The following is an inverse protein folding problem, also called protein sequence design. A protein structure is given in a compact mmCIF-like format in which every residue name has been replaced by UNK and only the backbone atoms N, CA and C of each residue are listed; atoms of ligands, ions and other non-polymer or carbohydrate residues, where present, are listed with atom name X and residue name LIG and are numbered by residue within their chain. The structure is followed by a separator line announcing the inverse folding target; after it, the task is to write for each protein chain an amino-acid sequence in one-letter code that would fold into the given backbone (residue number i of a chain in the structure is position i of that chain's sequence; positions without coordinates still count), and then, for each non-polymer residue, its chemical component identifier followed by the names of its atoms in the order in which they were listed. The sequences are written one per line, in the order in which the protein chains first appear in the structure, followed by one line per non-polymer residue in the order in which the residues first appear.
data_IF_191248102171
#
_entry.id   IF_191248102171
#
_cell.length_a   1.000
_cell.length_b   1.000
_cell.length_c   1.000
_cell.angle_alpha   90.00
_cell.angle_beta   90.00
_cell.angle_gamma   90.00
#
_symmetry.space_group_name_H-M   'P 1'
#
loop_
_entity.id
_entity.type
_entity.pdbx_description
1 polymer ?
#
# COMPACT_ATOMS: atom_id res chain seq x y z
N UNK A 1 46.93 86.43 -52.83
CA UNK A 1 47.98 85.76 -51.81
C UNK A 1 46.99 85.27 -50.53
N UNK A 2 46.65 84.01 -51.29
CA UNK A 2 47.85 82.66 -51.01
C UNK A 2 47.14 82.13 -49.23
N UNK A 3 47.20 81.34 -48.74
CA UNK A 3 46.74 79.63 -49.27
C UNK A 3 45.52 79.04 -49.21
N UNK A 4 45.51 78.18 -49.70
CA UNK A 4 44.71 76.83 -49.85
C UNK A 4 44.95 75.83 -48.74
N UNK A 5 44.75 75.00 -48.12
CA UNK A 5 44.67 73.04 -47.52
C UNK A 5 45.24 73.06 -46.35
N UNK A 6 44.62 72.68 -45.22
CA UNK A 6 44.29 71.04 -45.01
C UNK A 6 43.23 71.36 -43.47
N UNK A 7 42.61 70.22 -44.30
CA UNK A 7 42.36 69.21 -44.27
C UNK A 7 41.74 68.44 -42.68
N UNK A 8 40.35 68.01 -42.74
CA UNK A 8 39.94 66.75 -41.93
C UNK A 8 40.31 66.94 -40.57
N UNK A 9 38.79 67.49 -39.56
CA UNK A 9 38.41 67.38 -38.48
C UNK A 9 36.95 66.44 -38.34
N UNK A 10 36.48 65.78 -39.40
CA UNK A 10 34.80 64.99 -39.52
C UNK A 10 35.17 64.25 -38.00
N UNK A 11 33.91 64.35 -37.55
CA UNK A 11 33.78 63.34 -36.52
C UNK A 11 34.19 63.40 -35.20
N UNK A 12 33.70 63.13 -33.94
CA UNK A 12 32.24 62.77 -33.64
C UNK A 12 31.95 62.57 -32.64
N UNK A 13 30.63 63.91 -32.69
CA UNK A 13 29.90 64.00 -31.30
C UNK A 13 29.03 62.81 -30.95
N UNK A 14 29.75 61.88 -30.36
CA UNK A 14 28.94 60.52 -29.88
C UNK A 14 29.25 60.26 -28.61
N UNK A 15 28.11 60.59 -27.62
CA UNK A 15 28.12 60.55 -26.00
C UNK A 15 28.70 59.38 -25.90
N UNK A 16 29.49 58.50 -25.11
CA UNK A 16 29.98 57.36 -24.36
C UNK A 16 28.81 56.55 -24.61
N UNK A 17 28.35 55.42 -25.26
CA UNK A 17 27.73 54.38 -24.70
C UNK A 17 28.22 53.60 -23.26
N UNK A 18 27.96 54.62 -22.08
CA UNK A 18 28.35 53.47 -20.81
C UNK A 18 27.54 52.49 -20.78
N UNK A 19 28.01 52.07 -20.42
CA UNK A 19 27.53 50.21 -20.41
C UNK A 19 26.84 50.25 -18.75
N UNK A 20 25.15 50.51 -18.72
CA UNK A 20 24.57 50.45 -18.02
C UNK A 20 24.56 48.91 -17.55
N UNK A 21 25.70 48.19 -17.16
CA UNK A 21 25.87 47.06 -16.27
C UNK A 21 25.55 47.66 -14.93
N UNK A 22 24.09 47.57 -14.62
CA UNK A 22 23.80 47.18 -12.88
C UNK A 22 25.10 46.98 -12.45
N UNK A 23 25.91 47.73 -11.82
CA UNK A 23 27.08 47.03 -10.74
C UNK A 23 25.97 46.84 -9.51
N UNK A 24 25.35 45.86 -9.58
CA UNK A 24 24.91 45.01 -8.50
C UNK A 24 26.18 45.05 -7.36
N UNK A 25 25.68 45.72 -5.87
CA UNK A 25 26.69 46.49 -5.19
C UNK A 25 27.25 44.49 -4.81
N UNK A 26 28.87 44.43 -4.66
CA UNK A 26 28.61 43.12 -3.82
C UNK A 26 27.99 42.00 -3.00
N UNK A 27 27.90 43.64 -1.84
CA UNK A 27 26.89 43.48 -0.63
C UNK A 27 25.55 42.74 -1.06
N UNK A 28 24.88 43.54 -2.24
CA UNK A 28 23.50 43.09 -2.60
C UNK A 28 23.89 41.25 -3.15
N UNK A 29 24.71 40.97 -4.05
CA UNK A 29 24.87 39.34 -4.23
C UNK A 29 24.95 38.63 -3.25
N UNK A 30 25.72 39.32 -2.11
CA UNK A 30 26.19 38.32 -0.51
C UNK A 30 24.42 38.43 -0.10
N UNK A 31 23.70 39.38 0.01
CA UNK A 31 23.01 39.15 0.59
C UNK A 31 21.69 38.41 0.10
N UNK A 32 21.64 38.20 -1.31
CA UNK A 32 20.96 37.63 -2.32
C UNK A 32 21.15 36.36 -1.95
N UNK A 33 22.92 35.97 -1.88
CA UNK A 33 22.90 34.57 -1.51
C UNK A 33 22.32 33.81 -0.46
N UNK A 34 22.65 35.01 0.98
CA UNK A 34 22.66 34.38 1.59
C UNK A 34 20.88 34.01 2.11
N UNK A 35 20.07 34.61 1.82
CA UNK A 35 18.55 34.66 1.72
C UNK A 35 17.95 33.37 0.71
N UNK A 36 19.00 33.08 -0.20
CA UNK A 36 18.78 31.75 -1.03
C UNK A 36 19.55 30.44 -0.46
N UNK A 37 20.25 30.96 -0.36
CA UNK A 37 20.76 29.55 1.10
C UNK A 37 19.74 29.45 2.28
N UNK A 38 19.70 29.71 2.91
CA UNK A 38 18.62 30.34 3.99
C UNK A 38 17.30 29.58 3.63
N UNK A 39 16.61 30.34 2.59
CA UNK A 39 15.44 29.60 1.89
C UNK A 39 15.78 28.20 1.67
N UNK A 40 16.63 28.07 0.93
CA UNK A 40 16.91 25.93 0.46
C UNK A 40 17.25 25.78 2.17
N UNK A 41 17.56 25.97 2.64
CA UNK A 41 17.70 25.44 4.37
C UNK A 41 16.48 25.30 4.99
N UNK A 42 15.76 26.47 5.00
CA UNK A 42 14.64 26.40 5.37
C UNK A 42 13.53 25.23 5.00
N UNK A 43 13.46 25.13 3.74
CA UNK A 43 12.66 24.02 2.78
C UNK A 43 12.98 22.71 3.05
N UNK A 44 14.50 22.53 2.87
CA UNK A 44 15.22 21.46 2.93
C UNK A 44 14.85 20.31 4.60
N UNK A 45 15.11 21.59 5.90
CA UNK A 45 14.50 21.16 7.38
C UNK A 45 13.10 20.74 7.22
N UNK A 46 12.00 21.83 6.21
CA UNK A 46 10.69 21.41 6.69
C UNK A 46 10.46 19.82 5.76
N UNK A 47 11.59 19.25 4.87
CA UNK A 47 10.99 17.85 4.24
C UNK A 47 11.71 16.79 5.02
N UNK A 48 12.54 17.34 6.24
CA UNK A 48 13.62 15.74 6.69
C UNK A 48 12.60 15.46 7.62
N UNK A 49 11.57 16.29 8.51
CA UNK A 49 10.77 16.17 9.84
C UNK A 49 9.08 15.50 9.34
N UNK A 50 8.65 15.94 8.41
CA UNK A 50 7.44 15.35 7.47
C UNK A 50 8.04 13.72 7.40
N UNK A 51 9.07 13.45 6.57
CA UNK A 51 9.51 12.03 5.94
C UNK A 51 9.81 11.01 7.56
N UNK A 52 9.98 11.34 8.29
CA UNK A 52 10.30 10.45 9.68
C UNK A 52 9.22 10.21 10.57
N UNK A 53 7.97 11.00 10.23
CA UNK A 53 6.72 10.76 10.49
C UNK A 53 5.58 9.66 9.90
N UNK A 54 6.12 9.76 8.40
CA UNK A 54 4.82 8.88 7.71
C UNK A 54 5.59 7.36 7.58
N UNK A 55 7.10 7.53 8.20
CA UNK A 55 7.82 6.22 8.19
C UNK A 55 6.97 5.39 9.08
N UNK A 56 7.10 6.06 10.27
CA UNK A 56 6.94 5.54 11.42
C UNK A 56 5.27 5.45 11.53
N UNK A 57 4.58 5.95 11.48
CA UNK A 57 2.97 6.15 10.44
C UNK A 57 2.67 4.36 10.02
N UNK A 58 3.42 4.27 9.08
CA UNK A 58 3.48 3.49 8.25
C UNK A 58 3.95 1.48 8.62
N UNK A 59 5.17 1.67 9.53
CA UNK A 59 5.48 1.02 10.47
C UNK A 59 4.70 0.90 11.48
N UNK A 60 3.87 1.71 11.94
CA UNK A 60 2.79 1.18 13.04
C UNK A 60 1.91 0.80 12.81
N UNK A 61 1.48 0.99 11.43
CA UNK A 61 -0.24 0.62 11.08
C UNK A 61 0.33 -1.32 10.12
N UNK A 62 1.63 -1.36 9.72
CA UNK A 62 1.53 -2.83 9.41
C UNK A 62 1.86 -3.72 10.84
N UNK A 63 2.68 -3.10 11.11
CA UNK A 63 2.65 -4.02 13.14
C UNK A 63 1.51 -4.40 13.77
N UNK A 64 0.28 -3.40 13.43
CA UNK A 64 -1.09 -3.44 13.94
C UNK A 64 -1.78 -4.92 12.69
N UNK A 65 -1.61 -4.37 11.42
CA UNK A 65 -2.15 -5.44 10.59
C UNK A 65 -1.45 -7.21 10.74
N UNK A 66 -0.17 -7.32 11.42
CA UNK A 66 0.57 -8.04 11.51
C UNK A 66 -0.11 -8.60 12.64
N UNK A 67 -0.25 -8.25 13.73
CA UNK A 67 -0.41 -8.50 14.89
C UNK A 67 -1.70 -9.19 14.80
N UNK A 68 -3.19 -8.37 14.19
CA UNK A 68 -3.99 -8.88 13.84
C UNK A 68 -4.08 -9.92 12.90
N UNK A 69 -3.26 -10.36 11.87
CA UNK A 69 -3.64 -11.71 11.57
C UNK A 69 -3.02 -12.86 12.31
N UNK A 70 -1.76 -12.67 12.70
CA UNK A 70 -1.45 -13.78 13.82
C UNK A 70 -2.53 -13.78 15.00
N UNK A 71 -3.03 -12.69 15.60
CA UNK A 71 -4.12 -13.70 15.86
C UNK A 71 -5.25 -14.54 15.39
N UNK A 72 -5.77 -13.48 14.30
CA UNK A 72 -6.59 -14.16 13.59
C UNK A 72 -6.07 -15.63 13.21
N UNK A 73 -4.92 -16.18 12.79
CA UNK A 73 -4.54 -16.92 12.62
C UNK A 73 -4.55 -18.42 13.66
N UNK A 74 -3.88 -18.13 14.82
CA UNK A 74 -3.94 -18.27 16.00
C UNK A 74 -5.77 -19.06 16.89
N UNK A 75 -6.72 -17.92 16.37
CA UNK A 75 -8.53 -19.06 16.37
C UNK A 75 -8.59 -20.04 15.66
N UNK A 76 -7.76 -19.51 14.01
CA UNK A 76 -8.32 -20.44 13.14
C UNK A 76 -7.59 -21.60 13.16
N UNK A 77 -6.64 -21.63 13.93
CA UNK A 77 -5.56 -23.39 14.22
C UNK A 77 -6.37 -23.52 15.33
N UNK A 78 -6.34 -22.93 16.42
CA UNK A 78 -7.82 -23.53 17.60
C UNK A 78 -8.63 -24.40 17.18
N UNK A 79 -9.89 -23.49 15.81
CA UNK A 79 -10.81 -23.84 15.69
C UNK A 79 -10.10 -25.07 14.97
N UNK A 80 -9.29 -25.39 13.94
CA UNK A 80 -9.06 -26.75 12.94
C UNK A 80 -8.77 -27.56 14.10
N UNK A 81 -7.49 -27.20 14.87
CA UNK A 81 -7.40 -28.09 15.66
C UNK A 81 -8.57 -28.79 16.73
N UNK A 82 -9.26 -28.00 16.75
CA UNK A 82 -10.59 -28.74 17.82
C UNK A 82 -11.72 -29.75 16.62
N UNK A 83 -11.95 -29.07 15.58
CA UNK A 83 -12.63 -29.68 14.42
C UNK A 83 -12.10 -31.28 14.16
N UNK A 84 -10.74 -31.37 14.48
CA UNK A 84 -9.97 -32.41 13.86
C UNK A 84 -10.01 -33.39 15.06
N UNK A 85 -10.32 -32.86 16.15
CA UNK A 85 -9.88 -33.99 17.64
C UNK A 85 -11.47 -34.82 17.77
N UNK A 86 -11.01 -35.99 18.56
CA UNK A 86 -12.22 -36.86 18.83
C UNK A 86 -13.67 -36.28 19.58
N UNK A 87 -12.93 -35.27 20.03
CA UNK A 87 -14.33 -34.42 21.48
C UNK A 87 -15.52 -33.72 19.99
N UNK A 88 -15.25 -33.43 18.88
CA UNK A 88 -15.72 -32.92 17.75
C UNK A 88 -16.17 -34.50 16.53
N UNK A 89 -15.45 -35.17 16.69
CA UNK A 89 -15.96 -36.51 16.25
C UNK A 89 -17.30 -37.12 17.09
N UNK A 90 -16.81 -37.02 18.45
CA UNK A 90 -18.04 -37.71 19.19
C UNK A 90 -18.84 -36.51 19.07
N UNK A 91 -19.04 -35.12 19.12
CA UNK A 91 -20.13 -34.23 19.22
C UNK A 91 -20.94 -34.25 18.03
N UNK A 92 -20.23 -34.31 16.62
CA UNK A 92 -20.91 -34.86 15.59
C UNK A 92 -21.47 -35.95 15.24
N UNK A 93 -21.14 -36.74 16.25
CA UNK A 93 -21.86 -38.33 15.94
C UNK A 93 -23.22 -38.29 16.36
N UNK A 94 -23.33 -37.49 17.51
CA UNK A 94 -24.44 -37.04 18.59
C UNK A 94 -25.88 -36.20 17.72
N UNK A 95 -25.04 -35.10 17.30
CA UNK A 95 -25.85 -34.15 17.15
C UNK A 95 -26.29 -34.62 16.20
N UNK A 96 -25.92 -34.09 14.80
CA UNK A 96 -25.72 -35.03 12.58
C UNK A 96 -26.04 -35.91 12.86
N UNK A 97 -25.14 -36.44 13.07
CA UNK A 97 -24.88 -38.39 13.35
C UNK A 97 -26.27 -39.20 13.70
N UNK A 98 -26.45 -38.69 14.70
CA UNK A 98 -27.53 -39.26 15.57
C UNK A 98 -27.41 -40.71 16.06
N UNK A 99 -26.22 -40.80 15.84
CA UNK A 99 -24.96 -41.63 16.52
C UNK A 99 -25.17 -42.04 18.22
N UNK A 100 -25.19 -43.60 18.46
CA UNK A 100 -25.26 -43.74 19.41
C UNK A 100 -24.04 -44.43 20.04
N UNK A 101 -23.03 -44.68 21.71
CA UNK A 101 -22.37 -45.65 21.66
C UNK A 101 -23.27 -46.89 22.18
N UNK A 102 -22.06 -48.03 21.80
CA UNK A 102 -22.28 -49.15 22.31
C UNK A 102 -23.46 -49.17 23.43
N UNK A 103 -24.78 -49.56 23.57
CA UNK A 103 -25.60 -49.67 25.04
C UNK A 103 -26.19 -48.70 24.98
N UNK A 104 -26.09 -47.25 24.42
CA UNK A 104 -27.12 -46.43 24.66
C UNK A 104 -28.23 -46.85 23.50
N UNK A 105 -29.81 -46.15 23.81
CA UNK A 105 -30.91 -46.19 23.12
C UNK A 105 -31.29 -44.63 22.65
N UNK A 106 -31.25 -44.41 20.97
CA UNK A 106 -31.39 -43.00 20.93
C UNK A 106 -33.44 -43.60 20.30
N UNK A 107 -33.93 -42.39 21.72
CA UNK A 107 -35.32 -41.97 21.61
C UNK A 107 -35.65 -41.18 20.36
N UNK A 108 -36.49 -41.33 19.54
CA UNK A 108 -37.03 -40.26 18.26
C UNK A 108 -38.65 -40.29 18.59
N UNK A 109 -39.13 -39.01 19.44
CA UNK A 109 -40.38 -38.92 19.61
C UNK A 109 -40.99 -39.01 18.33
N UNK A 110 -42.08 -39.38 18.02
CA UNK A 110 -42.50 -39.90 16.28
C UNK A 110 -43.86 -38.49 16.75
N UNK A 111 -43.62 -38.24 15.82
CA UNK A 111 -44.65 -37.02 15.91
C UNK A 111 -46.25 -37.84 15.17
N UNK A 112 -47.64 -37.56 15.81
CA UNK A 112 -48.77 -38.06 15.51
C UNK A 112 -48.78 -37.20 14.51
N UNK A 113 -48.63 -37.69 13.10
CA UNK A 113 -48.61 -36.65 12.01
C UNK A 113 -47.61 -37.25 10.73
N UNK A 114 -47.83 -38.89 10.31
CA UNK A 114 -46.67 -39.12 9.26
C UNK A 114 -46.73 -37.98 8.21
N UNK A 115 -45.66 -37.60 7.96
CA UNK A 115 -45.00 -37.37 6.67
C UNK A 115 -43.71 -38.48 6.84
N UNK A 116 -43.83 -39.34 5.28
CA UNK A 116 -42.75 -40.07 5.18
C UNK A 116 -41.52 -39.28 4.63
N UNK A 117 -40.63 -39.23 5.56
CA UNK A 117 -39.31 -38.53 5.29
C UNK A 117 -38.29 -39.62 4.70
N UNK A 118 -38.40 -39.03 3.08
CA UNK A 118 -37.67 -40.46 2.54
C UNK A 118 -36.17 -40.23 2.37
N UNK A 119 -35.43 -41.12 2.42
CA UNK A 119 -34.10 -41.26 3.31
C UNK A 119 -33.21 -40.09 2.18
N UNK A 120 -32.58 -39.27 3.46
CA UNK A 120 -31.50 -38.09 3.42
C UNK A 120 -30.69 -38.90 2.14
N UNK A 121 -30.25 -38.50 0.91
CA UNK A 121 -29.17 -38.84 0.21
C UNK A 121 -27.78 -39.01 0.72
N UNK A 122 -26.73 -39.49 0.90
CA UNK A 122 -25.45 -39.35 1.19
C UNK A 122 -24.89 -38.06 0.29
N UNK A 123 -24.82 -36.81 1.15
CA UNK A 123 -23.85 -35.46 0.96
C UNK A 123 -22.49 -36.06 0.32
N UNK A 124 -22.69 -35.40 -1.16
CA UNK A 124 -20.93 -35.67 -1.74
C UNK A 124 -20.43 -34.41 -0.82
N UNK A 125 -18.95 -35.19 -0.63
CA UNK A 125 -17.92 -34.13 -0.02
C UNK A 125 -17.39 -33.66 -0.93
N UNK A 126 -17.59 -31.92 -1.11
CA UNK A 126 -16.65 -31.23 -2.31
C UNK A 126 -15.61 -30.89 -1.81
N UNK A 127 -15.03 -31.74 -2.81
CA UNK A 127 -13.26 -31.04 -2.10
C UNK A 127 -13.18 -29.57 -2.54
N UNK A 128 -12.76 -28.80 -2.02
CA UNK A 128 -12.78 -27.47 -1.98
C UNK A 128 -11.08 -26.98 -2.19
N UNK A 129 -10.52 -26.46 -3.73
CA UNK A 129 -9.56 -26.32 -3.73
C UNK A 129 -8.62 -25.30 -3.10
N UNK A 130 -7.67 -25.09 -1.80
CA UNK A 130 -7.19 -24.80 -1.07
C UNK A 130 -6.18 -23.58 -1.46
N UNK A 131 -5.73 -23.80 -2.74
CA UNK A 131 -4.45 -23.65 -3.88
C UNK A 131 -4.77 -22.17 -4.24
N UNK A 132 -4.52 -20.93 -3.92
CA UNK A 132 -4.69 -19.74 -4.15
C UNK A 132 -4.14 -20.25 -5.83
N UNK A 133 -4.65 -19.78 -7.36
CA UNK A 133 -4.05 -19.85 -8.38
C UNK A 133 -2.76 -19.21 -8.34
N UNK A 134 -1.43 -19.58 -9.25
CA UNK A 134 -0.33 -19.19 -8.79
C UNK A 134 0.31 -17.85 -9.54
N UNK A 135 -0.04 -16.68 -9.33
CA UNK A 135 -0.02 -15.56 -10.13
C UNK A 135 1.11 -15.85 -11.32
N UNK A 136 0.77 -15.78 -12.52
CA UNK A 136 2.07 -15.78 -13.75
C UNK A 136 3.01 -14.74 -13.34
N UNK A 137 4.28 -15.05 -14.22
CA UNK A 137 5.50 -13.93 -13.37
C UNK A 137 5.56 -12.52 -13.79
N UNK A 138 4.39 -11.99 -15.61
CA UNK A 138 4.46 -11.28 -15.60
C UNK A 138 3.08 -10.19 -14.56
N UNK A 139 2.33 -11.10 -13.86
CA UNK A 139 1.21 -10.48 -13.15
C UNK A 139 2.23 -9.84 -11.24
N UNK A 140 3.42 -10.59 -11.15
CA UNK A 140 4.03 -10.19 -10.40
C UNK A 140 4.65 -8.98 -10.39
N UNK A 141 5.25 -8.90 -12.06
CA UNK A 141 5.64 -7.60 -12.39
C UNK A 141 4.89 -6.43 -12.53
N UNK A 142 3.74 -6.79 -12.95
CA UNK A 142 2.79 -5.80 -13.14
C UNK A 142 2.17 -5.51 -11.56
N UNK A 143 2.05 -6.11 -10.62
CA UNK A 143 1.62 -5.79 -9.17
C UNK A 143 2.74 -5.10 -8.54
N UNK A 144 4.17 -4.54 -8.67
CA UNK A 144 5.31 -4.42 -8.44
C UNK A 144 5.43 -2.81 -8.99
N UNK A 145 4.61 -2.60 -10.04
CA UNK A 145 4.90 -1.23 -10.32
C UNK A 145 3.82 -0.50 -10.97
N UNK A 146 2.60 -1.11 -10.32
CA UNK A 146 0.99 -0.84 -10.59
C UNK A 146 0.38 -1.34 -9.50
N UNK A 147 -0.13 -0.67 -8.45
CA UNK A 147 -0.89 -0.90 -7.35
C UNK A 147 -2.39 -1.15 -8.04
N UNK A 148 -2.80 -1.43 -9.05
CA UNK A 148 -3.64 -1.99 -9.20
C UNK A 148 -3.99 -3.68 -10.25
N UNK A 149 -5.23 -4.22 -10.10
CA UNK A 149 -5.16 -5.54 -10.59
C UNK A 149 -4.71 -5.40 -12.87
N UNK A 150 -4.04 -6.35 -12.79
CA UNK A 150 -2.89 -6.28 -14.56
C UNK A 150 -4.48 -6.40 -15.22
N UNK A 151 -4.66 -5.83 -15.93
CA UNK A 151 -6.17 -5.85 -17.03
C UNK A 151 -5.91 -7.28 -17.99
N UNK A 152 -7.36 -7.47 -17.66
CA UNK A 152 -7.62 -9.03 -18.36
C UNK A 152 -8.11 -9.99 -17.31
N UNK A 153 -8.33 -9.36 -16.09
CA UNK A 153 -8.56 -10.12 -15.48
C UNK A 153 -10.30 -10.06 -15.12
#
# INVERSE_FOLDING_TARGET
MSDTILNSGADENSPARQKLGQQLTSIQVMLAVALTIGLVLALNFSSRISLDRDLARIHAEFSREIDALLARQGELIAELDYVKSDAYVEYWARDEGKMTRDGEFLILPQSVGGADLAPSSPRRWVEFQTTPPQPRNWELWWALFFDEAPPGQ
#
